data_IF_505366653876
#
_entry.id   IF_505366653876
#
_cell.length_a   1.000
_cell.length_b   1.000
_cell.length_c   1.000
_cell.angle_alpha   90.00
_cell.angle_beta   90.00
_cell.angle_gamma   90.00
#
_symmetry.space_group_name_H-M   'P 1'
#
loop_
_entity.id
_entity.type
_entity.pdbx_description
1 polymer ?
#
# COMPACT_ATOMS: atom_id res chain seq x y z
N UNK A 1 0.04 2.45 -8.26
CA UNK A 1 -0.39 1.23 -8.61
C UNK A 1 -1.23 1.06 -9.10
N UNK A 2 -2.79 1.07 -8.41
CA UNK A 2 -3.87 1.44 -9.12
C UNK A 2 -4.28 2.97 -10.38
N UNK A 3 -4.03 4.21 -9.84
CA UNK A 3 -3.70 5.02 -10.91
C UNK A 3 -3.00 4.38 -12.42
N UNK A 4 -1.18 3.89 -11.98
CA UNK A 4 -0.63 3.49 -13.47
C UNK A 4 -1.58 2.53 -14.08
N UNK A 5 -2.00 1.45 -13.44
CA UNK A 5 -2.83 0.40 -14.19
C UNK A 5 -3.77 1.32 -14.73
N UNK A 6 -4.58 1.77 -13.96
CA UNK A 6 -6.12 2.39 -14.50
C UNK A 6 -5.31 3.32 -15.67
N UNK A 7 -4.41 3.72 -15.97
CA UNK A 7 -3.58 4.83 -17.34
C UNK A 7 -4.29 6.11 -17.10
N UNK A 8 -5.01 6.60 -15.94
CA UNK A 8 -5.52 7.64 -15.80
C UNK A 8 -4.55 8.86 -14.85
N UNK A 9 -4.08 10.19 -16.48
CA UNK A 9 -3.08 10.84 -15.94
C UNK A 9 -3.64 11.67 -14.49
N UNK A 10 -2.67 12.07 -13.64
CA UNK A 10 -3.23 12.35 -12.58
C UNK A 10 -1.57 13.69 -12.49
N UNK A 11 -1.69 15.05 -12.19
CA UNK A 11 -0.61 15.78 -11.69
C UNK A 11 -0.08 15.30 -10.44
N UNK A 12 1.48 14.63 -10.33
CA UNK A 12 1.81 14.59 -8.98
C UNK A 12 2.43 15.66 -8.21
N UNK A 13 2.51 15.40 -6.86
CA UNK A 13 2.80 16.22 -6.08
C UNK A 13 3.49 15.57 -5.04
N UNK A 14 4.49 15.46 -5.22
CA UNK A 14 5.81 15.13 -4.35
C UNK A 14 5.69 15.26 -3.14
N UNK A 15 5.75 15.19 -1.59
CA UNK A 15 5.65 15.77 -0.20
C UNK A 15 6.54 15.38 0.14
N UNK A 16 7.22 15.96 1.25
CA UNK A 16 7.93 15.40 2.38
C UNK A 16 7.01 15.76 3.51
N UNK A 17 6.67 14.36 4.17
CA UNK A 17 5.48 14.41 5.47
C UNK A 17 6.04 15.35 6.74
N UNK A 18 6.83 15.35 7.17
CA UNK A 18 7.64 16.66 8.19
C UNK A 18 7.66 17.79 7.64
N UNK A 19 6.97 18.35 6.36
CA UNK A 19 7.33 19.49 5.98
C UNK A 19 5.93 19.59 4.24
N UNK A 20 4.55 19.61 5.19
CA UNK A 20 3.33 19.26 3.88
C UNK A 20 3.34 20.69 3.42
N UNK A 21 2.70 20.85 2.20
CA UNK A 21 3.05 22.18 1.44
C UNK A 21 1.23 22.50 2.38
N UNK A 22 1.68 24.03 2.56
CA UNK A 22 0.00 24.38 3.02
C UNK A 22 -1.21 24.16 2.13
N UNK A 23 -0.99 24.35 0.74
CA UNK A 23 -2.34 23.81 -0.01
C UNK A 23 -2.56 22.22 -0.20
N UNK A 24 -2.06 21.60 0.29
CA UNK A 24 -1.99 20.06 0.74
C UNK A 24 -3.17 19.88 1.91
N UNK A 25 -2.49 20.97 2.97
CA UNK A 25 -3.49 21.06 4.44
C UNK A 25 -4.79 21.73 4.06
N UNK A 26 -4.96 22.84 3.48
CA UNK A 26 -5.89 23.26 2.98
C UNK A 26 -7.07 22.62 1.93
N UNK A 27 -6.50 21.85 1.55
CA UNK A 27 -7.47 20.56 0.84
C UNK A 27 -7.49 19.72 1.57
N UNK A 28 -7.37 18.66 2.56
CA UNK A 28 -7.14 17.37 3.22
C UNK A 28 -6.33 18.16 4.80
N UNK A 29 -7.59 19.00 5.59
CA UNK A 29 -6.75 19.16 6.95
C UNK A 29 -6.37 17.80 7.76
N UNK A 30 -6.43 16.55 7.38
CA UNK A 30 -5.58 15.42 8.22
C UNK A 30 -4.22 15.40 7.63
N UNK A 31 -3.84 15.96 6.60
CA UNK A 31 -2.56 15.92 6.62
C UNK A 31 -2.38 14.86 6.41
N UNK A 32 -2.51 13.59 5.81
CA UNK A 32 -2.57 12.42 5.52
C UNK A 32 -2.05 12.14 4.15
N UNK A 33 -1.45 11.04 3.29
CA UNK A 33 -1.20 10.53 2.25
C UNK A 33 -1.58 9.80 1.68
N UNK A 34 -1.87 9.28 0.84
CA UNK A 34 -1.89 10.20 0.10
C UNK A 34 -3.62 10.94 -0.27
N UNK A 35 -3.48 11.83 -1.04
CA UNK A 35 -4.32 12.79 -1.23
C UNK A 35 -5.11 13.26 -2.60
N UNK A 36 -5.80 13.02 -3.25
CA UNK A 36 -6.55 12.92 -4.78
C UNK A 36 -7.49 14.00 -4.22
N UNK A 37 -6.64 15.49 -5.51
CA UNK A 37 -7.94 16.47 -5.58
C UNK A 37 -8.81 16.53 -6.79
N UNK A 38 -9.75 16.52 -6.83
CA UNK A 38 -10.86 15.83 -7.89
C UNK A 38 -10.95 17.75 -8.98
N UNK A 39 -10.85 17.29 -10.33
CA UNK A 39 -11.46 18.37 -10.88
C UNK A 39 -12.44 19.26 -10.92
N UNK A 40 -13.65 18.72 -9.95
CA UNK A 40 -15.00 19.22 -9.49
C UNK A 40 -14.78 19.46 -7.79
N UNK A 41 -13.47 19.40 -7.27
CA UNK A 41 -13.20 20.19 -6.19
C UNK A 41 -13.31 18.98 -5.35
N UNK A 42 -14.05 17.68 -5.36
CA UNK A 42 -14.05 16.47 -4.36
C UNK A 42 -12.52 16.20 -3.82
N UNK A 43 -12.28 15.86 -2.82
CA UNK A 43 -10.95 15.20 -2.78
C UNK A 43 -11.54 14.27 -1.81
N UNK A 44 -10.32 13.25 -2.59
CA UNK A 44 -10.45 11.74 -1.75
C UNK A 44 -8.89 11.38 -1.27
N UNK A 45 -8.94 10.87 0.46
CA UNK A 45 -7.99 10.83 1.23
C UNK A 45 -7.65 9.66 2.06
N UNK A 46 -8.40 8.31 1.32
CA UNK A 46 -7.83 7.08 1.97
C UNK A 46 -7.15 6.26 0.29
N UNK A 47 -5.95 5.59 1.28
CA UNK A 47 -5.72 4.85 -0.08
C UNK A 47 -6.48 4.40 -1.06
N UNK A 48 -7.50 3.11 -0.11
CA UNK A 48 -8.03 2.54 -0.63
C UNK A 48 -9.23 3.02 -1.76
N UNK A 49 -9.73 3.97 -1.09
CA UNK A 49 -11.13 4.68 -1.88
C UNK A 49 -10.24 5.49 -3.46
N UNK A 50 -8.56 6.12 -3.08
CA UNK A 50 -8.25 6.96 -4.43
C UNK A 50 -8.17 5.02 -5.54
N UNK A 51 -7.43 3.84 -5.10
CA UNK A 51 -7.78 2.99 -5.80
C UNK A 51 -8.76 2.67 -6.60
N UNK A 52 -10.14 2.49 -5.71
CA UNK A 52 -11.39 2.31 -5.79
C UNK A 52 -12.14 3.75 -6.96
N UNK A 53 -11.21 5.09 -7.09
CA UNK A 53 -12.05 6.15 -7.91
C UNK A 53 -11.09 5.93 -8.62
N UNK A 54 -9.87 5.54 -9.02
CA UNK A 54 -8.93 5.57 -10.46
C UNK A 54 -9.56 4.14 -11.24
N UNK A 55 -9.69 3.04 -10.36
CA UNK A 55 -9.78 1.63 -11.41
C UNK A 55 -11.76 2.11 -11.69
N UNK A 56 -12.32 2.67 -11.01
CA UNK A 56 -13.54 2.78 -11.96
C UNK A 56 -13.56 3.82 -12.83
N UNK A 57 -12.64 4.54 -13.33
CA UNK A 57 -12.67 5.33 -14.59
C UNK A 57 -12.30 4.26 -15.79
N UNK A 58 -11.47 3.06 -15.11
CA UNK A 58 -10.92 2.40 -16.46
C UNK A 58 -10.13 0.95 -15.81
N UNK A 59 -10.57 -0.09 -15.72
CA UNK A 59 -10.19 -1.33 -14.72
C UNK A 59 -10.10 -2.09 -16.21
N UNK A 60 -8.62 -2.06 -16.59
CA UNK A 60 -8.26 -2.87 -17.73
C UNK A 60 -7.67 -4.19 -17.38
N UNK A 61 -7.32 -4.77 -16.09
CA UNK A 61 -6.87 -5.93 -15.51
C UNK A 61 -8.18 -6.55 -14.58
N UNK A 62 -9.49 -5.68 -14.66
CA UNK A 62 -10.47 -6.21 -14.10
C UNK A 62 -10.02 -6.48 -12.64
N UNK A 63 -9.29 -5.68 -11.56
CA UNK A 63 -8.48 -5.68 -10.08
C UNK A 63 -10.35 -5.66 -9.36
N UNK A 64 -11.58 -4.78 -9.53
CA UNK A 64 -12.19 -4.41 -8.59
C UNK A 64 -12.95 -5.74 -8.29
N UNK A 65 -13.05 -6.64 -9.36
CA UNK A 65 -13.96 -7.82 -9.19
C UNK A 65 -13.22 -8.96 -8.34
N UNK A 66 -11.74 -8.58 -8.10
CA UNK A 66 -11.22 -9.79 -7.13
C UNK A 66 -10.94 -8.64 -5.88
N UNK A 67 -11.68 -7.34 -5.21
CA UNK A 67 -11.36 -6.82 -3.66
C UNK A 67 -12.01 -7.93 -2.52
N UNK A 68 -11.42 -8.55 -1.58
CA UNK A 68 -11.85 -8.96 -0.80
C UNK A 68 -12.13 -7.99 0.20
N UNK A 69 -13.10 -7.83 0.76
CA UNK A 69 -13.30 -6.54 1.52
C UNK A 69 -12.79 -7.02 3.15
N UNK A 70 -13.28 -8.51 3.28
CA UNK A 70 -12.97 -8.86 4.71
C UNK A 70 -11.72 -9.08 5.11
N UNK A 71 -10.96 -9.59 3.86
CA UNK A 71 -8.84 -9.72 3.92
C UNK A 71 -8.63 -8.31 3.86
N UNK A 72 -8.97 -7.25 3.62
CA UNK A 72 -8.48 -6.27 3.30
C UNK A 72 -8.82 -5.42 5.02
N UNK A 73 -10.16 -5.87 5.49
CA UNK A 73 -10.36 -5.50 7.17
C UNK A 73 -9.60 -5.93 8.47
N UNK A 74 -8.99 -7.00 7.84
CA UNK A 74 -8.63 -7.77 8.94
C UNK A 74 -6.95 -6.89 8.98
N UNK A 75 -6.25 -6.76 7.36
CA UNK A 75 -4.97 -6.39 7.65
C UNK A 75 -4.90 -4.92 7.89
N UNK A 76 -5.97 -3.74 7.72
CA UNK A 76 -5.90 -2.94 8.07
C UNK A 76 -6.12 -2.67 9.88
N UNK A 77 -6.85 -3.44 9.94
CA UNK A 77 -7.17 -3.32 11.36
C UNK A 77 -6.38 -3.99 12.54
N UNK A 78 -6.45 -5.57 12.99
CA UNK A 78 -5.44 -6.19 13.84
C UNK A 78 -3.63 -6.33 13.13
N UNK A 79 -3.78 -6.79 11.97
CA UNK A 79 -2.30 -7.01 11.37
C UNK A 79 -1.61 -5.79 10.90
N UNK A 80 -2.34 -4.55 10.68
CA UNK A 80 -1.53 -3.47 11.00
C UNK A 80 -1.09 -2.65 12.37
N UNK A 81 -2.16 -2.53 13.24
CA UNK A 81 -1.90 -2.48 14.56
C UNK A 81 -0.63 -2.72 15.12
N UNK A 82 -0.26 -4.47 14.77
CA UNK A 82 0.57 -5.06 15.13
C UNK A 82 2.03 -4.60 14.70
N UNK A 83 1.76 -4.36 13.12
CA UNK A 83 2.88 -3.86 12.17
C UNK A 83 3.26 -2.56 12.76
N UNK A 84 2.14 -1.34 13.00
CA UNK A 84 2.70 -0.53 13.11
C UNK A 84 3.76 -0.35 15.08
N UNK A 85 3.19 -1.41 16.00
CA UNK A 85 3.91 -1.32 16.95
C UNK A 85 5.42 -2.47 17.13
N UNK A 86 5.01 -3.05 16.26
CA UNK A 86 6.23 -3.56 15.76
C UNK A 86 7.70 -2.77 15.45
N UNK A 87 6.97 -2.35 14.05
CA UNK A 87 8.51 -1.40 13.68
C UNK A 87 8.52 0.43 14.34
N UNK A 88 7.94 0.51 15.41
CA UNK A 88 8.22 1.70 15.28
C UNK A 88 7.48 1.50 17.42
N UNK A 89 8.04 0.69 17.98
CA UNK A 89 8.19 0.34 19.14
C UNK A 89 7.79 1.32 19.99
N UNK A 90 8.84 2.03 20.04
CA UNK A 90 9.13 3.90 20.82
C UNK A 90 7.63 4.77 20.83
N UNK A 91 7.31 4.86 19.92
CA UNK A 91 5.76 5.47 19.63
C UNK A 91 4.93 4.65 20.32
N UNK A 92 5.03 3.71 20.96
CA UNK A 92 3.91 3.30 21.74
C UNK A 92 4.26 2.75 23.07
N UNK A 93 5.67 3.54 23.47
CA UNK A 93 6.33 3.23 25.12
C UNK A 93 6.65 2.18 25.34
N UNK A 94 6.95 1.58 24.11
CA UNK A 94 7.26 -0.07 24.02
C UNK A 94 8.43 -0.39 24.00
N UNK A 95 9.39 -1.68 24.77
CA UNK A 95 10.62 -1.46 24.18
C UNK A 95 11.77 -2.14 23.47
N UNK A 96 10.65 -3.34 22.84
CA UNK A 96 10.65 -3.61 21.84
C UNK A 96 9.31 -3.75 20.66
N UNK A 97 9.01 -4.77 19.45
CA UNK A 97 8.19 -4.84 19.09
C UNK A 97 7.63 -6.39 19.02
N UNK A 98 8.71 -7.38 19.70
CA UNK A 98 8.56 -8.68 19.25
C UNK A 98 7.60 -9.48 19.86
N UNK A 99 6.52 -8.82 20.76
CA UNK A 99 5.23 -9.44 20.99
C UNK A 99 4.43 -9.07 19.66
N UNK A 100 4.41 -7.65 19.34
CA UNK A 100 3.48 -7.63 18.03
C UNK A 100 3.74 -8.30 16.40
N UNK A 101 4.98 -8.41 16.67
CA UNK A 101 5.42 -9.60 15.49
C UNK A 101 5.13 -10.82 15.48
N UNK A 102 5.20 -11.65 16.74
CA UNK A 102 4.40 -12.96 17.06
C UNK A 102 3.16 -12.74 16.83
N UNK A 103 2.31 -11.26 17.19
CA UNK A 103 0.83 -11.44 16.71
C UNK A 103 0.62 -11.39 15.51
N UNK A 104 1.12 -11.05 14.72
CA UNK A 104 1.19 -10.84 13.14
C UNK A 104 1.34 -12.56 12.43
N UNK A 105 1.82 -13.08 13.02
CA UNK A 105 1.82 -14.11 12.07
C UNK A 105 1.02 -15.29 11.89
N UNK A 106 -0.58 -15.12 12.41
CA UNK A 106 -1.46 -15.75 12.30
C UNK A 106 -2.05 -15.12 10.83
N UNK A 107 -2.11 -14.28 10.74
CA UNK A 107 -2.59 -12.83 9.80
C UNK A 107 -1.80 -13.87 8.27
N UNK A 108 -0.34 -13.14 8.51
CA UNK A 108 0.88 -13.94 7.75
C UNK A 108 0.68 -15.60 7.20
N UNK A 109 0.24 -16.36 8.46
CA UNK A 109 0.13 -17.61 7.76
C UNK A 109 -0.93 -18.10 6.85
N UNK A 110 -2.38 -17.40 7.41
CA UNK A 110 -3.21 -17.13 6.85
C UNK A 110 -3.39 -16.73 4.98
N UNK A 111 -2.83 -15.44 4.88
CA UNK A 111 -1.87 -15.45 3.71
C UNK A 111 -1.34 -16.18 2.86
N UNK A 112 -0.09 -16.98 3.64
CA UNK A 112 0.22 -18.33 3.12
C UNK A 112 -0.20 -19.20 2.39
N UNK A 113 -1.41 -19.50 3.50
CA UNK A 113 -2.21 -20.87 2.91
C UNK A 113 -3.40 -20.51 1.61
N UNK A 114 -3.60 -18.95 1.70
CA UNK A 114 -3.99 -18.70 0.21
C UNK A 114 -3.19 -18.77 -0.70
N UNK A 115 -1.90 -18.21 -0.55
CA UNK A 115 -0.64 -18.18 -1.49
C UNK A 115 -0.34 -19.41 -1.88
N UNK A 116 -0.55 -20.51 -0.95
CA UNK A 116 -0.03 -21.74 -1.24
C UNK A 116 -0.82 -22.67 -2.42
N UNK A 117 -2.14 -22.14 -2.54
CA UNK A 117 -3.41 -22.77 -3.59
C UNK A 117 -3.38 -22.01 -4.51
N UNK A 118 -3.08 -20.49 -4.26
CA UNK A 118 -3.14 -19.97 -5.84
C UNK A 118 -2.10 -18.93 -6.47
N UNK A 119 -1.70 -18.19 -7.28
CA UNK A 119 -0.29 -17.30 -7.15
C UNK A 119 -0.65 -16.41 -6.62
N UNK A 120 -2.06 -15.70 -6.64
CA UNK A 120 -2.12 -14.02 -5.90
C UNK A 120 -3.46 -14.01 -4.92
N UNK A 121 -3.83 -13.24 -4.06
CA UNK A 121 -4.81 -13.09 -3.07
C UNK A 121 -6.15 -13.03 -4.01
N UNK A 122 -5.97 -12.37 -4.94
CA UNK A 122 -6.89 -12.00 -5.55
C UNK A 122 -7.53 -13.59 -6.93
N UNK A 123 -6.73 -14.57 -7.02
CA UNK A 123 -6.86 -15.46 -7.87
C UNK A 123 -5.62 -15.57 -9.05
N UNK A 124 -5.49 -15.63 -10.13
CA UNK A 124 -4.75 -16.11 -11.00
C UNK A 124 -3.76 -15.06 -11.59
N UNK A 125 -4.28 -13.86 -11.22
CA UNK A 125 -3.05 -12.19 -11.59
C UNK A 125 -3.22 -11.64 -10.81
N UNK A 126 -2.10 -10.88 -10.13
CA UNK A 126 -2.62 -9.50 -9.26
C UNK A 126 -3.65 -9.25 -9.44
N UNK A 127 -4.46 -8.56 -8.36
CA UNK A 127 -5.92 -7.74 -8.11
C UNK A 127 -5.82 -6.89 -7.16
N UNK A 128 -7.04 -6.10 -6.94
CA UNK A 128 -7.12 -5.71 -6.07
C UNK A 128 -6.83 -5.75 -4.69
N UNK A 129 -6.86 -6.81 -4.04
CA UNK A 129 -6.77 -7.54 -2.37
C UNK A 129 -4.86 -7.63 -2.67
N UNK A 130 -4.24 -7.78 -3.74
CA UNK A 130 -3.13 -8.27 -3.50
C UNK A 130 -2.38 -6.72 -3.37
N UNK A 131 -2.75 -5.44 -4.39
CA UNK A 131 -2.34 -4.76 -3.84
C UNK A 131 -2.50 -3.58 -3.13
N UNK A 132 -3.89 -3.67 -2.39
CA UNK A 132 -4.28 -3.05 -1.22
C UNK A 132 -3.20 -3.72 -0.18
N UNK A 133 -3.54 -5.05 -0.14
CA UNK A 133 -2.27 -5.60 1.45
C UNK A 133 -0.72 -5.18 1.28
N UNK A 134 -0.05 -5.54 -0.48
CA UNK A 134 1.67 -5.42 -0.80
C UNK A 134 2.13 -4.44 -0.04
N UNK A 135 1.60 -3.20 0.46
CA UNK A 135 2.76 -2.65 0.91
C UNK A 135 2.51 -2.68 2.54
N UNK A 136 1.53 -3.20 2.94
CA UNK A 136 1.88 -3.70 4.65
C UNK A 136 2.97 -5.17 4.84
N UNK A 137 2.98 -5.96 4.06
CA UNK A 137 3.31 -7.28 3.97
C UNK A 137 4.59 -6.60 3.71
N UNK A 138 5.22 -5.34 2.76
CA UNK A 138 6.51 -5.05 2.20
C UNK A 138 7.00 -4.22 3.35
N UNK A 139 6.14 -3.86 4.06
CA UNK A 139 6.51 -3.08 5.24
C UNK A 139 7.09 -4.14 6.90
N UNK A 140 6.70 -4.84 6.69
CA UNK A 140 6.57 -5.92 7.84
C UNK A 140 7.94 -7.19 7.83
N UNK A 141 8.28 -7.47 6.61
CA UNK A 141 9.58 -8.55 6.02
C UNK A 141 10.27 -7.10 6.00
N UNK A 142 10.38 -5.75 5.88
CA UNK A 142 11.65 -4.84 5.63
C UNK A 142 11.96 -4.79 7.16
N UNK A 143 11.45 -4.66 7.95
CA UNK A 143 11.37 -4.51 9.32
C UNK A 143 12.44 -5.49 10.04
N UNK A 144 12.23 -6.63 10.01
CA UNK A 144 13.64 -7.90 9.88
C UNK A 144 13.54 -8.97 8.56
N UNK A 145 14.30 -8.37 7.96
CA UNK A 145 13.67 -9.70 6.20
C UNK A 145 14.88 -10.98 6.67
N UNK A 146 15.89 -10.94 7.61
CA UNK A 146 16.21 -12.14 8.15
C UNK A 146 15.29 -12.99 8.89
N UNK A 147 14.82 -12.71 9.61
CA UNK A 147 13.49 -13.46 10.58
C UNK A 147 12.51 -13.42 9.71
N UNK A 148 12.07 -12.92 8.72
CA UNK A 148 10.96 -13.10 7.73
C UNK A 148 11.20 -14.10 6.66
N UNK A 149 12.50 -14.35 5.89
CA UNK A 149 12.88 -15.18 5.29
C UNK A 149 13.19 -16.18 6.01
N UNK A 150 13.75 -16.34 7.16
CA UNK A 150 13.47 -18.11 8.26
C UNK A 150 11.98 -18.29 8.05
N UNK A 151 10.77 -17.95 8.04
CA UNK A 151 9.56 -18.62 8.06
C UNK A 151 9.39 -19.50 7.36
N UNK A 152 8.53 -20.68 7.75
CA UNK A 152 7.88 -21.38 6.75
C UNK A 152 6.61 -20.79 5.63
N UNK A 153 7.28 -19.56 5.17
CA UNK A 153 5.91 -19.06 4.77
C UNK A 153 6.53 -18.71 3.07
N UNK A 154 6.65 -19.59 2.25
CA UNK A 154 7.46 -19.77 0.94
C UNK A 154 6.22 -18.96 0.08
N UNK A 155 5.03 -19.29 0.19
CA UNK A 155 4.15 -18.40 -1.31
C UNK A 155 3.90 -17.62 -0.42
N UNK A 156 3.94 -17.19 0.66
CA UNK A 156 3.77 -15.44 0.64
C UNK A 156 5.03 -14.65 0.52
N UNK A 157 6.33 -15.48 0.75
CA UNK A 157 7.29 -14.80 0.10
C UNK A 157 7.80 -14.64 -1.21
N UNK A 158 7.26 -15.24 -2.03
CA UNK A 158 7.27 -15.86 -3.14
C UNK A 158 6.46 -14.67 -4.01
N UNK A 159 5.54 -14.13 -3.89
CA UNK A 159 4.04 -13.69 -4.03
C UNK A 159 4.79 -12.28 -3.53
N UNK A 160 5.13 -12.20 -2.31
CA UNK A 160 6.12 -10.74 -1.95
C UNK A 160 7.15 -10.32 -3.14
N UNK A 161 7.84 -11.67 -3.22
CA UNK A 161 9.30 -10.87 -4.08
C UNK A 161 8.74 -11.12 -5.86
N UNK A 162 7.39 -11.55 -5.90
CA UNK A 162 6.81 -11.43 -7.68
C UNK A 162 6.53 -9.92 -7.71
N UNK A 163 5.60 -9.37 -6.74
CA UNK A 163 5.26 -8.08 -6.75
C UNK A 163 6.48 -6.80 -6.57
N UNK A 164 7.69 -7.19 -5.74
CA UNK A 164 8.72 -6.40 -5.46
C UNK A 164 9.89 -6.18 -6.98
N UNK A 165 9.79 -7.29 -7.46
CA UNK A 165 10.46 -7.44 -9.52
C UNK A 165 9.59 -6.82 -10.20
N UNK A 166 8.08 -6.48 -9.59
CA UNK A 166 7.31 -6.28 -11.37
C UNK A 166 7.43 -4.69 -11.61
N UNK A 167 7.28 -4.94 -12.80
CA UNK A 167 7.57 -3.53 -14.07
C UNK A 167 6.84 -2.36 -13.00
N UNK A 168 5.59 -2.51 -12.78
CA UNK A 168 4.49 -1.86 -12.14
C UNK A 168 4.72 -1.28 -11.02
N UNK A 169 6.07 -2.05 -9.84
CA UNK A 169 6.32 -1.58 -8.65
C UNK A 169 7.87 -0.70 -8.95
N UNK A 170 8.10 -1.23 -9.90
CA UNK A 170 9.34 -0.51 -10.80
C UNK A 170 8.93 1.05 -11.12
N UNK A 171 8.31 0.76 -11.64
CA UNK A 171 7.27 2.68 -12.27
C UNK A 171 7.14 3.22 -11.28
N UNK A 172 6.34 3.04 -10.27
CA UNK A 172 5.84 3.77 -9.02
C UNK A 172 6.61 4.00 -7.85
N UNK A 173 7.58 3.59 -7.75
CA UNK A 173 8.98 3.42 -7.56
C UNK A 173 9.83 4.84 -7.62
N UNK A 174 9.99 5.21 -8.86
CA UNK A 174 10.46 6.58 -9.74
C UNK A 174 10.48 7.83 -8.27
N UNK A 175 11.08 8.45 -8.12
CA UNK A 175 11.59 9.24 -7.06
C UNK A 175 11.46 10.91 -7.52
N UNK A 176 10.49 11.39 -7.29
CA UNK A 176 10.22 12.86 -7.50
C UNK A 176 10.59 13.81 -6.69
N UNK A 177 11.46 15.28 -7.46
CA UNK A 177 11.12 16.30 -6.48
C UNK A 177 10.61 16.67 -5.54
N UNK A 178 10.30 16.80 -4.53
CA UNK A 178 9.95 18.16 -3.33
C UNK A 178 8.93 18.71 -4.20
N UNK A 179 7.60 19.24 -3.98
CA UNK A 179 6.63 20.10 -5.26
C UNK A 179 6.65 20.96 -4.06
N UNK A 180 6.62 22.03 -4.36
CA UNK A 180 6.59 23.78 -4.55
C UNK A 180 5.64 24.59 -5.31
N UNK A 181 4.80 25.26 -4.56
CA UNK A 181 3.84 26.49 -5.33
C UNK A 181 4.50 26.75 -6.35
N UNK A 182 4.27 26.84 -7.88
CA UNK A 182 4.62 27.71 -9.06
C UNK A 182 5.64 26.13 -9.84
N UNK A 183 5.94 25.35 -9.11
CA UNK A 183 6.58 23.81 -10.10
C UNK A 183 6.16 24.00 -11.28
N UNK A 184 6.78 23.42 -12.51
CA UNK A 184 6.48 22.94 -13.73
C UNK A 184 5.39 21.30 -12.97
N UNK A 185 4.78 20.83 -14.18
CA UNK A 185 3.13 20.01 -13.49
C UNK A 185 4.35 18.89 -14.14
N UNK A 186 4.37 17.76 -13.24
CA UNK A 186 4.42 16.34 -13.32
C UNK A 186 3.36 15.19 -13.58
N UNK A 187 3.07 14.86 -14.33
CA UNK A 187 2.06 13.67 -14.86
C UNK A 187 2.41 12.98 -14.84
N UNK A 188 1.33 11.84 -13.74
CA UNK A 188 1.79 10.00 -13.09
C UNK A 188 0.78 9.59 -13.83
N UNK A 189 0.07 8.43 -14.35
CA UNK A 189 1.94 7.44 -14.48
C UNK A 189 2.10 8.09 -16.06
#
# INVERSE_FOLDING_TARGET
MAIAVSGIQVELREVVLRDKPPEMIAVSPKGTVPVLLLGDGNVVDESLDVMRWALAQNDPANWLAHEDAAMIAANDGPFKQALDRYKYPHRYGLADGLEHREAARDHLSGLNDILAAQPYLGGSAPAFTDIALFPFIRQFAATDPIWFDALPLSALQAWLNGLLASDLFGQIMTRYPKWTAGDEIILFP
#
